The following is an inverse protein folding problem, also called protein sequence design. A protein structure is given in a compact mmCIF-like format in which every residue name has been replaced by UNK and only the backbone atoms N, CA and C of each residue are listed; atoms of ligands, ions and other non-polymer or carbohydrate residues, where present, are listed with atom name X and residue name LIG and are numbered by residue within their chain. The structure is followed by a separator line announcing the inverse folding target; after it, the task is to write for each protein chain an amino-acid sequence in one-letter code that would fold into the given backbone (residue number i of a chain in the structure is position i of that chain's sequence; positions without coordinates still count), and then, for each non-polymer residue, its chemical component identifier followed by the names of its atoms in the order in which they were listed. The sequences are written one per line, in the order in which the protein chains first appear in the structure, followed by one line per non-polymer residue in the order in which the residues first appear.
data_IF_403789840837
#
_entry.id   IF_403789840837
#
_cell.length_a   1.000
_cell.length_b   1.000
_cell.length_c   1.000
_cell.angle_alpha   90.00
_cell.angle_beta   90.00
_cell.angle_gamma   90.00
#
_symmetry.space_group_name_H-M   'P 1'
#
loop_
_entity.id
_entity.type
_entity.pdbx_description
1 polymer ?
#
# COMPACT_ATOMS: atom_id res chain seq x y z
N UNK A 1 -23.24 -16.11 -9.74
CA UNK A 1 -22.30 -15.01 -9.70
C UNK A 1 -20.99 -16.01 -9.59
N UNK A 2 -20.66 -17.35 -8.36
CA UNK A 2 -19.37 -18.45 -8.89
C UNK A 2 -18.75 -18.30 -10.64
N UNK A 3 -19.83 -18.83 -11.53
CA UNK A 3 -19.36 -19.16 -12.56
C UNK A 3 -18.96 -17.94 -13.71
N UNK A 4 -19.03 -16.37 -12.76
CA UNK A 4 -18.49 -15.14 -13.58
C UNK A 4 -17.16 -14.61 -12.72
N UNK A 5 -16.83 -15.22 -11.60
CA UNK A 5 -15.85 -14.47 -10.60
C UNK A 5 -14.61 -15.12 -10.62
N UNK A 6 -13.71 -14.22 -10.97
CA UNK A 6 -12.04 -14.53 -10.33
C UNK A 6 -11.65 -14.34 -9.05
N UNK A 7 -11.23 -15.02 -8.91
CA UNK A 7 -11.16 -14.66 -7.21
C UNK A 7 -9.94 -14.95 -7.11
N UNK A 8 -8.29 -13.71 -7.20
CA UNK A 8 -7.47 -13.51 -7.50
C UNK A 8 -6.88 -13.31 -5.67
N UNK A 9 -5.75 -14.02 -5.20
CA UNK A 9 -5.15 -13.89 -3.90
C UNK A 9 -3.53 -14.43 -4.28
N UNK A 10 -3.32 -14.24 -2.68
CA UNK A 10 -1.55 -14.60 -2.52
C UNK A 10 -1.33 -14.38 -1.10
N UNK A 11 0.16 -14.88 -1.12
CA UNK A 11 0.72 -15.04 -0.03
C UNK A 11 1.74 -14.05 0.28
N UNK A 12 1.82 -12.94 -0.61
CA UNK A 12 3.08 -11.97 -0.30
C UNK A 12 2.36 -10.86 0.98
N UNK A 13 1.12 -10.56 1.05
CA UNK A 13 0.84 -9.54 2.18
C UNK A 13 0.77 -10.03 3.55
N UNK A 14 -0.42 -10.98 3.59
CA UNK A 14 -0.58 -11.81 4.79
C UNK A 14 0.33 -12.51 5.78
N UNK A 15 1.60 -12.59 5.08
CA UNK A 15 2.39 -14.08 5.27
C UNK A 15 4.06 -12.94 5.39
N UNK A 16 3.58 -11.93 4.51
CA UNK A 16 5.45 -11.09 4.97
C UNK A 16 6.13 -11.41 3.65
N UNK A 17 5.17 -12.67 2.48
CA UNK A 17 6.34 -13.20 1.70
C UNK A 17 6.16 -12.38 0.59
N UNK A 18 6.74 -10.98 0.39
CA UNK A 18 6.74 -9.97 -1.10
C UNK A 18 7.73 -10.83 -2.07
N UNK A 19 8.74 -11.41 -1.35
CA UNK A 19 9.80 -11.50 -2.10
C UNK A 19 9.92 -13.16 -2.89
N UNK A 20 9.09 -13.50 -2.24
CA UNK A 20 8.64 -15.20 -2.83
C UNK A 20 7.63 -15.76 -4.15
N UNK A 21 7.11 -14.36 -4.78
CA UNK A 21 6.83 -14.33 -5.98
C UNK A 21 5.38 -15.76 -5.95
N UNK A 22 4.63 -15.63 -4.67
CA UNK A 22 3.07 -16.83 -5.23
C UNK A 22 2.26 -15.75 -5.05
N UNK A 23 1.45 -15.98 -6.13
CA UNK A 23 -0.41 -15.82 -6.18
C UNK A 23 -0.85 -17.09 -6.39
N UNK A 24 -2.19 -16.55 -6.56
CA UNK A 24 -3.56 -17.59 -7.23
C UNK A 24 -4.29 -17.40 -7.54
N UNK A 25 -5.45 -18.10 -8.13
CA UNK A 25 -6.40 -17.82 -8.69
C UNK A 25 -7.05 -18.74 -8.26
N UNK A 26 -8.27 -18.38 -7.69
CA UNK A 26 -10.00 -19.75 -8.02
C UNK A 26 -10.88 -18.89 -9.35
N UNK A 27 -10.82 -19.84 -10.02
CA UNK A 27 -11.82 -19.49 -11.15
C UNK A 27 -12.95 -20.41 -11.93
N UNK A 28 -13.70 -19.86 -13.16
CA UNK A 28 -14.43 -21.32 -13.52
C UNK A 28 -13.36 -22.49 -14.38
N UNK A 29 -13.39 -23.12 -13.97
CA UNK A 29 -12.48 -24.67 -15.13
C UNK A 29 -12.18 -23.91 -16.36
N UNK A 30 -12.70 -23.52 -17.20
CA UNK A 30 -12.63 -23.02 -18.64
C UNK A 30 -11.57 -21.88 -18.48
N UNK A 31 -11.76 -20.98 -17.51
CA UNK A 31 -10.87 -19.89 -17.41
C UNK A 31 -9.43 -20.44 -17.30
N UNK A 32 -9.91 -21.05 -15.75
CA UNK A 32 -8.57 -21.64 -14.64
C UNK A 32 -7.61 -22.42 -16.09
N UNK A 33 -8.16 -23.45 -17.15
CA UNK A 33 -7.30 -23.88 -17.96
C UNK A 33 -6.72 -23.29 -19.33
N UNK A 34 -7.49 -21.94 -19.02
CA UNK A 34 -7.00 -21.22 -20.32
C UNK A 34 -5.79 -19.94 -19.48
N UNK A 35 -6.25 -19.75 -18.44
CA UNK A 35 -4.69 -19.40 -17.74
C UNK A 35 -3.61 -20.56 -17.88
N UNK A 36 -3.68 -21.50 -17.66
CA UNK A 36 -2.40 -22.41 -16.94
C UNK A 36 -1.89 -22.73 -18.33
N UNK A 37 -2.67 -22.64 -19.81
CA UNK A 37 -2.12 -22.74 -21.17
C UNK A 37 -1.31 -21.17 -21.38
N UNK A 38 -1.68 -20.92 -21.11
CA UNK A 38 -1.41 -19.32 -21.70
C UNK A 38 -0.13 -19.01 -20.22
N UNK A 39 0.07 -19.19 -19.18
CA UNK A 39 1.21 -19.47 -18.38
C UNK A 39 2.23 -20.39 -18.86
N UNK A 40 1.76 -21.98 -19.30
CA UNK A 40 2.99 -23.17 -19.45
C UNK A 40 3.10 -22.49 -20.91
N UNK A 41 3.05 -21.14 -21.64
CA UNK A 41 4.25 -20.73 -22.53
C UNK A 41 4.67 -19.15 -22.50
N UNK A 42 4.71 -19.04 -21.33
CA UNK A 42 5.04 -17.11 -20.76
C UNK A 42 6.22 -18.17 -19.58
N UNK A 43 6.06 -18.36 -18.30
CA UNK A 43 6.53 -18.61 -17.12
C UNK A 43 6.81 -20.22 -17.35
N UNK A 44 6.32 -20.77 -17.70
CA UNK A 44 5.96 -22.46 -16.74
C UNK A 44 5.39 -22.68 -15.10
N UNK A 45 5.93 -22.84 -14.96
CA UNK A 45 5.61 -23.31 -12.88
C UNK A 45 6.43 -21.85 -12.04
N UNK A 46 5.49 -21.29 -11.16
CA UNK A 46 6.45 -20.75 -10.06
C UNK A 46 7.11 -21.66 -9.64
N UNK A 47 8.12 -21.18 -8.93
CA UNK A 47 9.67 -21.13 -8.06
C UNK A 47 8.81 -22.34 -6.99
N UNK A 48 10.10 -23.44 -7.03
CA UNK A 48 9.32 -24.38 -6.14
C UNK A 48 9.40 -24.59 -4.94
N UNK A 49 10.33 -23.72 -4.59
CA UNK A 49 11.39 -23.50 -3.28
C UNK A 49 9.67 -22.34 -2.49
N UNK A 50 9.24 -21.74 -3.06
CA UNK A 50 8.55 -20.57 -2.39
C UNK A 50 6.75 -21.55 -2.51
N UNK A 51 6.65 -22.47 -3.32
CA UNK A 51 5.24 -23.33 -3.36
C UNK A 51 5.43 -24.17 -2.39
N UNK A 52 6.76 -24.55 -1.92
CA UNK A 52 6.89 -25.75 -0.10
C UNK A 52 6.14 -24.64 0.93
N UNK A 53 7.12 -23.73 0.73
CA UNK A 53 6.87 -22.06 1.82
C UNK A 53 5.22 -22.02 1.72
N UNK A 54 4.86 -21.93 0.71
CA UNK A 54 3.28 -21.25 0.75
C UNK A 54 1.90 -22.37 1.27
N UNK A 55 2.47 -24.10 0.88
CA UNK A 55 2.05 -24.95 1.58
C UNK A 55 1.89 -24.77 3.29
N UNK A 56 3.17 -24.74 3.89
CA UNK A 56 3.52 -24.48 5.06
C UNK A 56 2.55 -23.05 6.01
N UNK A 57 2.58 -22.20 4.59
CA UNK A 57 1.59 -20.60 4.98
C UNK A 57 0.70 -20.67 5.53
N UNK A 58 -0.21 -21.67 4.65
CA UNK A 58 -1.76 -21.64 4.32
C UNK A 58 -1.82 -22.32 5.50
N UNK A 59 -1.17 -23.42 5.70
CA UNK A 59 -2.06 -24.43 7.19
C UNK A 59 -1.92 -23.92 8.78
N UNK A 60 -1.10 -22.71 8.53
CA UNK A 60 -0.71 -22.06 9.65
C UNK A 60 -2.13 -21.55 10.00
N UNK A 61 -1.82 -21.64 11.48
CA UNK A 61 -3.10 -21.26 12.25
C UNK A 61 -3.17 -19.48 12.17
N UNK A 62 -3.98 -18.72 11.93
CA UNK A 62 -4.24 -17.38 11.56
C UNK A 62 -3.51 -17.02 13.23
N UNK A 63 -3.61 -17.31 14.19
CA UNK A 63 -2.93 -16.86 15.30
C UNK A 63 -1.22 -16.13 15.23
N UNK A 64 -0.67 -17.41 14.17
CA UNK A 64 0.37 -16.64 13.53
C UNK A 64 0.42 -15.30 13.16
N UNK A 65 -0.47 -15.07 12.93
CA UNK A 65 0.13 -13.73 11.91
C UNK A 65 -1.04 -12.39 12.75
N UNK A 66 -1.18 -12.75 13.74
CA UNK A 66 -2.53 -11.72 14.42
C UNK A 66 -1.55 -10.81 14.98
N UNK A 67 -0.15 -11.20 15.36
CA UNK A 67 0.46 -10.00 15.85
C UNK A 67 0.79 -8.41 14.59
N UNK A 68 0.75 -9.56 13.79
CA UNK A 68 1.14 -8.07 12.44
C UNK A 68 0.03 -7.75 12.26
N UNK A 69 -1.17 -8.11 12.20
CA UNK A 69 -2.70 -7.61 12.18
C UNK A 69 -2.72 -6.08 13.28
N UNK A 70 -2.50 -6.65 14.55
CA UNK A 70 -2.56 -5.42 15.29
C UNK A 70 -1.83 -4.43 15.19
N UNK A 71 -0.52 -4.59 14.74
CA UNK A 71 1.02 -4.12 14.81
C UNK A 71 0.45 -2.74 13.73
N UNK A 72 -0.29 -3.13 12.92
CA UNK A 72 -0.62 -2.49 11.54
C UNK A 72 -2.28 -1.60 12.05
N UNK A 73 -2.81 -2.07 12.76
CA UNK A 73 -3.89 -0.88 13.08
C UNK A 73 -3.29 0.13 14.16
N UNK A 74 -1.83 -0.39 15.04
CA UNK A 74 -1.54 0.63 16.17
C UNK A 74 -0.83 1.87 15.29
N UNK A 75 -0.07 1.27 13.93
CA UNK A 75 0.34 2.13 13.48
C UNK A 75 -0.18 3.00 12.22
N UNK A 76 -1.35 2.29 11.90
CA UNK A 76 -2.65 3.04 11.21
C UNK A 76 -2.99 4.47 12.14
N UNK A 77 -3.53 3.82 13.71
CA UNK A 77 -4.11 5.08 14.35
C UNK A 77 -3.03 5.96 14.21
N UNK A 78 -1.89 5.63 14.70
CA UNK A 78 -0.50 6.51 15.35
C UNK A 78 -0.21 7.95 14.03
N UNK A 79 -0.37 6.74 12.50
CA UNK A 79 -0.17 7.93 11.38
C UNK A 79 -1.48 8.82 11.48
N UNK A 80 -2.76 8.62 11.47
CA UNK A 80 -3.46 9.27 11.40
C UNK A 80 -3.67 10.36 12.44
N UNK A 81 -3.54 10.12 13.66
CA UNK A 81 -3.26 11.04 14.84
C UNK A 81 -2.36 12.21 14.23
N UNK A 82 -1.33 11.25 14.03
CA UNK A 82 0.09 12.82 13.70
C UNK A 82 -0.03 13.70 12.30
N UNK A 83 -1.08 12.72 11.26
CA UNK A 83 -1.32 13.48 10.12
C UNK A 83 -2.26 14.39 10.63
N UNK A 84 -3.49 14.40 10.90
CA UNK A 84 -4.56 14.90 12.14
C UNK A 84 -4.44 16.56 12.22
N UNK A 85 -2.67 16.39 12.88
CA UNK A 85 -2.18 17.62 13.52
C UNK A 85 -1.64 18.45 12.76
N UNK A 86 -1.58 18.56 11.33
CA UNK A 86 -1.25 19.18 10.23
C UNK A 86 -2.67 20.03 9.45
N UNK A 87 -2.59 20.81 9.24
CA UNK A 87 -3.46 21.85 8.38
C UNK A 87 -3.39 21.30 6.98
N UNK A 88 -4.67 20.84 6.54
CA UNK A 88 -4.93 20.74 5.13
C UNK A 88 -4.93 19.49 4.86
N UNK A 89 -4.80 18.30 5.82
CA UNK A 89 -4.89 17.08 5.10
C UNK A 89 -6.49 16.96 5.78
N UNK A 90 -6.90 16.34 4.13
CA UNK A 90 -8.62 15.28 4.69
C UNK A 90 -8.33 13.83 5.09
N UNK A 91 -8.13 13.45 6.23
CA UNK A 91 -7.92 12.09 6.38
C UNK A 91 -9.44 11.06 5.98
N UNK A 92 -9.07 9.78 5.83
CA UNK A 92 -9.99 8.67 5.62
C UNK A 92 -9.52 7.88 6.78
N UNK A 93 -9.91 6.71 7.20
CA UNK A 93 -9.76 5.68 8.37
C UNK A 93 -9.73 4.41 7.91
N UNK A 94 -8.69 3.99 6.76
CA UNK A 94 -8.63 3.06 6.11
C UNK A 94 -9.43 1.32 6.92
N UNK A 95 -10.16 0.92 6.84
CA UNK A 95 -10.91 -0.52 7.12
C UNK A 95 -9.61 -1.60 7.08
N UNK A 96 -8.63 -1.42 6.21
CA UNK A 96 -7.44 -2.42 5.88
C UNK A 96 -6.49 -2.27 5.09
N UNK A 97 -5.83 -3.17 4.71
CA UNK A 97 -4.71 -2.93 3.95
C UNK A 97 -3.55 -2.11 5.03
N UNK A 98 -2.45 -1.54 4.47
CA UNK A 98 -1.34 -0.87 5.08
C UNK A 98 -1.10 0.74 4.34
N UNK A 99 -2.28 1.39 3.98
CA UNK A 99 -1.83 2.59 3.67
C UNK A 99 -3.20 3.73 3.51
N UNK A 100 -2.39 4.79 3.88
CA UNK A 100 -3.50 6.15 4.25
C UNK A 100 -3.31 6.65 2.94
N UNK A 101 -4.68 7.72 2.40
CA UNK A 101 -4.58 7.82 1.24
C UNK A 101 -5.41 9.55 1.53
N UNK A 102 -4.94 10.26 1.98
CA UNK A 102 -4.91 11.71 2.45
C UNK A 102 -5.26 12.40 1.33
N UNK A 103 -6.67 12.95 1.00
CA UNK A 103 -7.00 14.45 0.31
C UNK A 103 -6.25 15.60 0.61
N UNK A 104 -5.61 15.88 -0.40
CA UNK A 104 -4.24 17.28 -0.27
C UNK A 104 -4.63 19.02 -0.90
N UNK A 105 -6.54 18.29 -1.21
CA UNK A 105 -6.63 19.62 -2.46
C UNK A 105 -6.46 20.82 -1.31
N UNK A 106 -6.44 21.16 0.07
CA UNK A 106 -6.01 22.58 -0.01
C UNK A 106 -4.54 23.11 -0.32
N UNK A 107 -3.76 22.39 -0.32
CA UNK A 107 -1.93 22.64 -0.74
C UNK A 107 -2.24 23.03 -2.49
N UNK A 108 -3.27 22.24 -3.38
CA UNK A 108 -2.94 22.80 -5.02
C UNK A 108 -3.26 23.72 -4.99
N UNK A 109 -2.57 24.81 -6.06
CA UNK A 109 -2.78 25.55 -6.29
C UNK A 109 -1.86 26.77 -5.92
N UNK A 110 -1.03 26.15 -4.42
CA UNK A 110 -0.05 27.58 -2.87
C UNK A 110 1.18 27.05 -3.99
N UNK A 111 1.71 28.29 -3.25
CA UNK A 111 3.10 28.26 -3.30
C UNK A 111 3.49 27.68 -1.94
N UNK A 112 4.96 26.99 -1.56
CA UNK A 112 5.22 26.51 -0.52
C UNK A 112 6.71 26.55 -0.49
N UNK A 113 7.60 27.80 0.28
CA UNK A 113 8.97 27.50 0.43
C UNK A 113 9.83 27.83 -1.07
N UNK A 114 8.98 28.46 -1.49
CA UNK A 114 9.41 29.10 -3.15
C UNK A 114 8.78 27.23 -4.48
N UNK A 115 8.14 26.78 -3.64
CA UNK A 115 7.89 25.31 -4.46
C UNK A 115 6.60 25.59 -5.13
N UNK A 116 6.20 25.56 -6.24
CA UNK A 116 4.80 25.47 -6.75
C UNK A 116 3.85 23.92 -6.45
N UNK A 117 2.78 23.78 -6.03
CA UNK A 117 1.87 22.70 -5.86
C UNK A 117 0.80 22.78 -6.83
N UNK A 118 0.47 22.69 -7.89
CA UNK A 118 -0.59 22.52 -8.93
C UNK A 118 -0.88 20.91 -9.01
N UNK A 119 -0.58 19.91 -8.83
CA UNK A 119 -0.59 18.39 -8.75
C UNK A 119 -0.02 17.60 -7.90
N UNK A 120 -0.95 16.91 -7.55
CA UNK A 120 -0.42 15.58 -6.69
C UNK A 120 0.85 15.57 -6.32
N UNK A 121 1.37 15.27 -8.31
CA UNK A 121 3.09 14.73 -8.23
C UNK A 121 3.92 16.23 -7.64
N UNK A 122 3.54 16.94 -7.81
CA UNK A 122 4.03 18.33 -7.50
C UNK A 122 4.13 18.40 -6.10
N UNK A 123 3.13 17.95 -5.27
CA UNK A 123 3.29 17.89 -4.03
C UNK A 123 3.87 16.46 -3.59
N UNK A 124 4.04 15.35 -4.29
CA UNK A 124 5.41 14.46 -3.51
C UNK A 124 5.91 14.79 -3.98
N UNK A 125 6.74 15.55 -4.74
CA UNK A 125 7.88 15.74 -5.51
C UNK A 125 8.34 16.92 -4.50
N UNK A 126 8.16 17.79 -3.71
CA UNK A 126 8.16 19.04 -2.41
C UNK A 126 8.08 18.37 -1.38
N UNK A 127 7.30 16.82 -0.72
CA UNK A 127 7.73 16.07 0.41
C UNK A 127 9.33 15.62 -0.13
N UNK A 128 9.77 14.98 -1.34
CA UNK A 128 10.88 14.17 -1.49
C UNK A 128 11.93 14.97 -0.92
N UNK A 129 11.90 15.94 -1.67
CA UNK A 129 13.41 17.33 -1.52
C UNK A 129 13.14 18.02 -0.63
N UNK A 130 11.81 18.71 -0.09
CA UNK A 130 12.31 19.27 1.00
C UNK A 130 11.85 18.67 2.25
N UNK A 131 11.23 17.73 2.65
CA UNK A 131 10.75 16.75 3.75
C UNK A 131 11.65 15.49 3.88
N UNK A 132 12.54 15.04 2.63
CA UNK A 132 13.19 13.50 2.25
C UNK A 132 12.27 12.73 2.78
N UNK A 133 11.06 12.78 2.33
CA UNK A 133 10.05 11.43 2.66
C UNK A 133 8.72 11.24 1.57
N UNK A 134 9.62 10.07 0.92
CA UNK A 134 8.85 9.75 -0.25
C UNK A 134 7.40 9.40 -0.73
N UNK A 135 6.35 9.78 -1.20
CA UNK A 135 5.11 9.44 -1.08
C UNK A 135 4.76 8.52 -2.90
N UNK A 136 3.72 8.73 -2.73
CA UNK A 136 3.15 8.11 -4.39
C UNK A 136 1.89 9.04 -4.21
N UNK A 137 2.13 9.77 -5.71
CA UNK A 137 1.05 10.52 -6.07
C UNK A 137 -0.34 10.02 -6.51
N UNK A 138 -1.54 10.69 -5.73
CA UNK A 138 -2.94 10.21 -6.30
C UNK A 138 -3.34 9.93 -7.96
N UNK A 139 -2.72 10.85 -8.79
CA UNK A 139 -2.96 10.31 -10.22
C UNK A 139 -3.04 9.25 -10.78
N UNK A 140 -1.81 8.60 -9.71
CA UNK A 140 -1.43 7.09 -10.43
C UNK A 140 -2.36 6.01 -10.15
N UNK A 141 -3.45 6.45 -9.33
CA UNK A 141 -4.60 5.91 -8.71
C UNK A 141 -5.84 6.29 -9.52
N UNK A 142 -6.20 7.06 -10.06
CA UNK A 142 -7.05 7.90 -10.62
C UNK A 142 -7.84 8.99 -9.76
N UNK A 143 -7.03 9.74 -8.48
CA UNK A 143 -7.63 10.48 -7.73
C UNK A 143 -6.54 11.61 -7.82
N UNK A 144 -6.71 12.89 -8.58
CA UNK A 144 -5.50 13.68 -8.65
C UNK A 144 -5.84 14.31 -6.98
N UNK A 145 -6.20 14.79 -6.30
CA UNK A 145 -6.43 15.77 -5.17
C UNK A 145 -5.69 14.51 -3.69
N UNK A 146 -5.11 13.39 -4.15
CA UNK A 146 -4.44 12.33 -3.37
C UNK A 146 -3.67 11.96 -3.15
N UNK A 147 -2.94 11.70 -2.37
CA UNK A 147 -1.07 11.02 -2.08
C UNK A 147 -1.26 9.70 -1.35
N UNK A 148 -0.76 8.94 -1.44
CA UNK A 148 -0.79 7.34 -0.64
C UNK A 148 0.38 7.76 0.26
N UNK A 149 0.47 7.13 1.36
CA UNK A 149 1.52 6.71 2.65
C UNK A 149 0.92 5.39 3.17
N UNK A 150 2.64 4.66 3.09
CA UNK A 150 2.74 3.41 3.55
C UNK A 150 2.93 3.42 4.85
N UNK A 151 1.89 2.91 5.87
CA UNK A 151 2.58 2.61 7.04
C UNK A 151 3.07 1.12 7.14
N UNK A 152 3.80 0.45 6.60
CA UNK A 152 4.44 -0.27 6.61
C UNK A 152 5.80 0.00 6.49
N UNK A 153 6.31 0.68 7.71
CA UNK A 153 7.68 1.04 8.04
C UNK A 153 7.90 0.65 9.71
N UNK A 154 8.65 0.74 10.10
CA UNK A 154 8.94 1.13 11.26
C UNK A 154 8.57 2.19 12.46
N UNK A 155 7.92 2.02 13.82
CA UNK A 155 7.19 3.22 14.21
C UNK A 155 7.94 4.57 14.61
N UNK A 156 9.25 4.49 14.67
CA UNK A 156 10.57 5.52 14.57
C UNK A 156 10.28 5.96 13.30
N UNK A 157 10.69 5.35 12.08
CA UNK A 157 10.40 5.98 10.93
C UNK A 157 9.01 6.44 10.44
N UNK A 158 8.12 6.14 10.65
CA UNK A 158 7.01 6.64 10.65
C UNK A 158 6.67 8.27 11.65
N UNK A 159 7.10 8.27 12.64
CA UNK A 159 6.88 9.45 13.68
C UNK A 159 8.26 10.42 12.78
N UNK A 160 9.10 10.24 12.53
CA UNK A 160 10.18 11.03 12.16
C UNK A 160 9.90 11.46 10.30
N UNK A 161 8.83 10.79 9.83
CA UNK A 161 8.47 11.38 8.46
C UNK A 161 7.32 12.20 8.51
N UNK A 162 6.14 11.50 9.39
CA UNK A 162 5.26 12.91 9.83
C UNK A 162 5.66 14.21 10.32
N UNK A 163 6.87 14.09 11.09
CA UNK A 163 7.47 15.20 11.84
C UNK A 163 8.13 16.12 10.64
N UNK A 164 8.42 15.32 9.90
CA UNK A 164 9.67 16.03 8.60
C UNK A 164 7.92 17.08 7.57
N UNK A 165 7.83 15.77 7.21
CA UNK A 165 6.04 16.84 6.73
C UNK A 165 5.89 17.55 7.33
N UNK A 166 5.18 17.84 8.51
CA UNK A 166 5.22 18.80 9.28
C UNK A 166 5.70 20.22 9.57
N UNK A 167 7.01 19.96 9.54
CA UNK A 167 7.77 21.23 9.63
C UNK A 167 8.18 21.48 7.88
N UNK A 168 8.04 21.03 7.08
CA UNK A 168 8.20 21.42 5.62
C UNK A 168 7.16 22.23 5.54
N UNK A 169 5.73 21.48 5.73
CA UNK A 169 4.33 22.52 5.38
C UNK A 169 4.42 23.63 6.24
N UNK A 170 5.50 24.08 7.50
CA UNK A 170 4.78 25.08 8.57
C UNK A 170 5.88 26.42 7.64
#
# INVERSE_FOLDING_TARGET
MYNRTITVNGVAKAFAMTGWRIGYIGAPEWIAKACTKMQGQITSGANSIAQRATITALEAPVSKIQYMVDEFQNRRDMVLNLLSEIEGFKLNVPSGAFYVFPNISFFLGKEIKGYQINTAADFSMFLLEKANVATVTGDAFGAPNCIRISYAASETQLREAVKRIKEALS
#
